data_IF_727496167753
#
_entry.id   IF_727496167753
#
_cell.length_a   1.000
_cell.length_b   1.000
_cell.length_c   1.000
_cell.angle_alpha   90.00
_cell.angle_beta   90.00
_cell.angle_gamma   90.00
#
_symmetry.space_group_name_H-M   'P 1'
#
loop_
_entity.id
_entity.type
_entity.pdbx_description
1 polymer ?
#
# COMPACT_ATOMS: atom_id res chain seq x y z
N UNK A 1 -24.55 -3.42 16.62
CA UNK A 1 -24.48 -3.50 15.73
C UNK A 1 -25.70 -2.00 14.47
N UNK A 2 -26.81 -1.66 15.38
CA UNK A 2 -27.75 -0.98 14.90
C UNK A 2 -26.96 0.49 14.93
N UNK A 3 -26.45 0.79 16.38
CA UNK A 3 -25.74 2.03 16.40
C UNK A 3 -24.68 2.44 15.61
N UNK A 4 -23.73 0.94 15.42
CA UNK A 4 -22.43 1.39 14.35
C UNK A 4 -23.21 1.88 12.91
N UNK A 5 -24.28 1.09 12.33
CA UNK A 5 -24.91 1.79 11.43
C UNK A 5 -25.59 2.91 11.51
N UNK A 6 -26.30 3.35 12.22
CA UNK A 6 -26.62 4.83 12.27
C UNK A 6 -25.38 5.91 12.14
N UNK A 7 -24.64 5.07 12.75
CA UNK A 7 -23.29 6.30 13.08
C UNK A 7 -22.54 5.99 11.91
N UNK A 8 -22.98 5.68 10.61
CA UNK A 8 -22.30 5.38 9.17
C UNK A 8 -20.98 4.48 9.49
N UNK A 9 -20.61 3.55 10.38
CA UNK A 9 -19.95 2.40 10.51
C UNK A 9 -19.59 1.46 9.97
N UNK A 10 -21.12 1.11 9.52
CA UNK A 10 -21.24 -0.24 8.63
C UNK A 10 -22.45 -0.01 7.36
N UNK A 11 -21.53 -0.57 6.44
CA UNK A 11 -22.38 -0.38 5.12
C UNK A 11 -23.07 -1.80 5.11
N UNK A 12 -23.80 -1.85 3.97
CA UNK A 12 -24.47 -3.09 3.03
C UNK A 12 -23.93 -3.39 1.82
N UNK A 13 -23.39 -4.09 0.90
CA UNK A 13 -22.84 -4.03 0.01
C UNK A 13 -24.15 -4.72 -1.25
N UNK A 14 -25.11 -5.69 -0.26
CA UNK A 14 -26.28 -6.08 -1.35
C UNK A 14 -27.28 -6.27 0.18
N UNK A 15 -28.58 -6.49 -0.44
CA UNK A 15 -29.77 -6.32 0.52
C UNK A 15 -29.90 -7.75 1.51
N UNK A 16 -29.47 -8.30 0.79
CA UNK A 16 -29.09 -9.75 1.46
C UNK A 16 -27.45 -10.12 2.05
N UNK A 17 -26.80 -9.12 1.99
CA UNK A 17 -25.75 -9.47 2.63
C UNK A 17 -25.51 -9.24 4.17
N UNK A 18 -24.46 -9.33 4.56
CA UNK A 18 -24.20 -8.98 5.93
C UNK A 18 -23.72 -7.49 5.72
N UNK A 19 -23.45 -6.83 7.38
CA UNK A 19 -22.83 -5.78 7.11
C UNK A 19 -21.18 -5.54 6.91
N UNK A 20 -20.67 -4.75 6.69
CA UNK A 20 -19.39 -4.26 6.04
C UNK A 20 -18.97 -3.69 6.61
N UNK A 21 -17.81 -2.83 7.29
CA UNK A 21 -16.67 -1.78 7.57
C UNK A 21 -17.07 -0.83 6.66
N UNK A 22 -17.63 0.56 6.78
CA UNK A 22 -17.29 1.34 6.13
C UNK A 22 -15.99 1.64 5.77
N UNK A 23 -15.53 3.23 4.44
CA UNK A 23 -14.20 3.55 4.70
C UNK A 23 -13.65 4.20 5.95
N UNK A 24 -14.75 4.97 6.51
CA UNK A 24 -14.56 5.22 7.91
C UNK A 24 -14.72 4.84 8.90
N UNK A 25 -15.22 3.72 9.08
CA UNK A 25 -14.30 2.53 10.05
C UNK A 25 -13.31 2.36 9.87
N UNK A 26 -13.26 1.50 8.71
CA UNK A 26 -11.62 1.11 8.21
C UNK A 26 -10.58 2.47 8.75
N UNK A 27 -11.08 3.69 8.43
CA UNK A 27 -9.83 5.09 9.33
C UNK A 27 -9.90 4.74 10.13
N UNK A 28 -11.28 4.55 11.16
CA UNK A 28 -11.39 4.66 12.97
C UNK A 28 -10.41 3.04 13.51
N UNK A 29 -10.74 2.63 12.34
CA UNK A 29 -10.24 0.98 12.97
C UNK A 29 -8.65 1.56 12.94
N UNK A 30 -7.57 1.83 11.59
CA UNK A 30 -6.42 1.95 11.81
C UNK A 30 -5.89 3.32 12.65
N UNK A 31 -6.99 4.28 12.87
CA UNK A 31 -6.58 5.23 13.69
C UNK A 31 -6.00 4.85 15.30
N UNK A 32 -7.17 4.35 15.18
CA UNK A 32 -7.16 4.62 17.18
C UNK A 32 -8.19 2.84 17.80
N UNK A 33 -8.01 1.98 17.17
CA UNK A 33 -8.28 0.46 17.19
C UNK A 33 -6.68 -0.49 17.34
N UNK A 34 -6.50 -0.04 16.23
CA UNK A 34 -5.22 -1.69 15.66
C UNK A 34 -4.22 -1.42 16.65
N UNK A 35 -3.44 -2.31 16.48
CA UNK A 35 -2.04 -2.30 16.90
C UNK A 35 -1.50 -3.33 16.09
N UNK A 36 -0.23 -2.60 15.73
CA UNK A 36 1.04 -2.53 14.72
C UNK A 36 1.43 -4.44 15.42
N UNK A 37 1.53 -4.93 14.06
CA UNK A 37 2.17 -6.23 14.28
C UNK A 37 3.55 -5.77 14.22
N UNK A 38 4.52 -6.84 15.39
CA UNK A 38 5.93 -6.62 15.16
C UNK A 38 6.67 -7.36 14.30
N UNK A 39 7.28 -6.61 12.93
CA UNK A 39 8.23 -7.52 11.97
C UNK A 39 9.25 -8.46 12.94
N UNK A 40 9.44 -9.70 12.67
CA UNK A 40 10.40 -10.48 13.12
C UNK A 40 11.52 -9.82 13.02
N UNK A 41 12.83 -9.76 14.21
CA UNK A 41 13.97 -9.51 13.89
C UNK A 41 14.87 -9.72 13.16
N UNK A 42 14.66 -11.36 12.95
CA UNK A 42 15.48 -11.79 11.52
C UNK A 42 15.12 -11.55 10.27
N UNK A 43 14.00 -10.91 10.39
CA UNK A 43 13.14 -10.87 9.27
C UNK A 43 13.62 -9.36 9.05
N UNK A 44 13.75 -8.69 9.93
CA UNK A 44 14.70 -6.64 9.56
C UNK A 44 16.07 -7.38 9.03
N UNK A 45 16.64 -8.21 9.66
CA UNK A 45 18.15 -8.25 9.62
C UNK A 45 18.32 -9.21 7.96
N UNK A 46 17.42 -9.67 8.20
CA UNK A 46 17.75 -9.98 6.59
C UNK A 46 17.21 -9.23 5.49
N UNK A 47 16.56 -8.62 5.57
CA UNK A 47 16.05 -7.68 4.72
C UNK A 47 16.76 -6.27 4.45
N UNK A 48 17.61 -6.30 5.92
CA UNK A 48 18.88 -5.07 5.76
C UNK A 48 19.98 -5.64 4.88
N UNK A 49 20.43 -6.41 4.63
CA UNK A 49 21.42 -7.43 4.05
C UNK A 49 20.98 -7.53 2.67
N UNK A 50 19.87 -8.30 2.45
CA UNK A 50 19.45 -7.99 1.32
C UNK A 50 19.13 -7.03 0.17
N UNK A 51 18.98 -5.51 0.50
CA UNK A 51 19.07 -4.41 0.05
C UNK A 51 20.53 -3.88 0.33
N UNK A 52 21.18 -4.52 1.07
CA UNK A 52 22.34 -3.62 1.74
C UNK A 52 23.31 -4.13 0.20
N UNK A 53 23.23 -5.34 0.06
CA UNK A 53 23.86 -6.02 -1.34
C UNK A 53 23.56 -5.19 -2.57
N UNK A 54 22.21 -4.53 -2.77
CA UNK A 54 21.89 -3.89 -3.69
C UNK A 54 21.60 -2.39 -3.93
N UNK A 55 22.52 -2.08 -2.98
CA UNK A 55 22.39 -0.76 -2.55
C UNK A 55 23.22 0.72 -4.15
N UNK A 56 24.58 0.08 -4.26
CA UNK A 56 25.05 0.69 -5.77
C UNK A 56 23.63 0.49 -6.98
N UNK A 57 23.07 -0.27 -7.03
CA UNK A 57 22.21 -0.67 -8.24
C UNK A 57 20.63 0.13 -8.14
N UNK A 58 20.40 1.31 -8.13
CA UNK A 58 19.45 1.54 -7.73
C UNK A 58 17.92 1.16 -7.95
N UNK A 59 18.17 0.52 -9.37
CA UNK A 59 17.13 0.48 -9.94
C UNK A 59 16.74 -1.20 -9.50
N UNK A 60 17.44 -2.14 -9.40
CA UNK A 60 17.85 -3.59 -8.75
C UNK A 60 17.34 -3.21 -7.34
N UNK A 61 17.48 -2.36 -6.45
CA UNK A 61 17.46 -1.90 -5.11
C UNK A 61 15.52 -1.98 -4.95
N UNK A 62 15.56 -0.34 -6.04
CA UNK A 62 13.91 -0.48 -5.78
C UNK A 62 12.83 -1.55 -5.83
N UNK A 63 13.39 -2.83 -6.87
CA UNK A 63 12.85 -3.88 -7.71
C UNK A 63 12.80 -5.27 -6.38
N UNK A 64 13.65 -4.71 -5.60
CA UNK A 64 13.97 -5.88 -4.43
C UNK A 64 12.94 -6.08 -3.04
N UNK A 65 12.94 -4.25 -3.09
CA UNK A 65 11.59 -3.89 -1.41
C UNK A 65 10.32 -3.81 -2.86
N UNK A 66 10.32 -3.79 -3.34
CA UNK A 66 8.89 -4.22 -4.00
C UNK A 66 8.62 -5.40 -4.11
N UNK A 67 9.56 -6.38 -4.61
CA UNK A 67 9.41 -7.53 -4.44
C UNK A 67 8.93 -8.09 -2.97
N UNK A 68 9.75 -8.00 -2.27
CA UNK A 68 10.08 -8.19 -0.85
C UNK A 68 8.66 -7.56 -0.14
N UNK A 69 8.27 -6.37 -0.23
CA UNK A 69 7.14 -6.24 0.50
C UNK A 69 5.51 -6.78 -0.49
N UNK A 70 5.72 -7.06 -1.28
CA UNK A 70 4.46 -7.97 -2.07
C UNK A 70 4.47 -9.23 -1.44
N UNK A 71 5.84 -9.84 -1.04
CA UNK A 71 5.74 -11.40 -0.37
C UNK A 71 5.41 -11.47 1.06
N UNK A 72 5.97 -10.22 1.90
CA UNK A 72 5.75 -9.75 3.01
C UNK A 72 4.04 -9.62 3.80
N UNK A 73 3.46 -9.01 2.45
CA UNK A 73 2.28 -8.37 2.95
C UNK A 73 0.66 -9.33 2.00
N UNK A 74 1.37 -9.96 0.97
CA UNK A 74 0.55 -10.81 0.54
C UNK A 74 -0.04 -10.12 -0.44
N UNK A 75 0.02 -8.83 -0.73
CA UNK A 75 -0.87 -7.89 -1.57
C UNK A 75 0.09 -7.14 -3.27
N UNK A 76 -0.76 -6.55 -3.63
CA UNK A 76 0.15 -5.93 -4.93
C UNK A 76 0.85 -4.77 -4.82
N UNK A 77 2.09 -4.79 -4.83
CA UNK A 77 3.52 -3.59 -3.87
C UNK A 77 3.57 -2.80 -5.43
N UNK A 78 3.97 -1.55 -4.93
CA UNK A 78 4.27 -0.76 -6.51
C UNK A 78 4.87 0.42 -5.68
N UNK A 79 6.06 0.72 -6.59
CA UNK A 79 7.20 1.59 -6.19
C UNK A 79 7.35 3.09 -7.55
N UNK A 80 7.11 4.29 -6.90
CA UNK A 80 6.75 5.88 -8.37
C UNK A 80 8.06 6.10 -7.75
N UNK A 81 9.37 6.88 -9.12
CA UNK A 81 10.15 7.64 -9.04
C UNK A 81 9.63 8.86 -9.17
N UNK A 82 10.05 9.76 -9.32
CA UNK A 82 9.26 11.19 -9.48
C UNK A 82 9.39 11.53 -11.02
N UNK A 83 10.71 11.36 -11.40
CA UNK A 83 10.89 11.18 -13.04
C UNK A 83 11.86 9.81 -12.94
N UNK A 84 10.67 8.77 -13.05
CA UNK A 84 11.40 7.32 -13.80
C UNK A 84 10.14 6.38 -13.62
N UNK A 85 10.67 5.58 -14.13
CA UNK A 85 9.55 4.23 -14.20
C UNK A 85 9.04 4.08 -12.56
N UNK A 86 7.58 3.09 -13.11
CA UNK A 86 6.93 2.19 -12.07
C UNK A 86 7.95 0.81 -11.36
N UNK A 87 7.97 0.51 -10.55
CA UNK A 87 7.69 -0.74 -9.91
C UNK A 87 7.06 -1.34 -9.29
N UNK A 88 6.66 -2.70 -9.46
CA UNK A 88 5.70 -3.26 -8.87
C UNK A 88 6.04 -5.17 -8.89
N UNK A 89 5.05 -5.65 -7.86
CA UNK A 89 5.46 -7.01 -7.80
C UNK A 89 4.08 -7.43 -7.23
N UNK A 90 3.62 -8.75 -7.18
CA UNK A 90 2.40 -9.52 -6.74
C UNK A 90 1.18 -9.07 -7.65
N UNK A 91 1.54 -8.87 -8.98
CA UNK A 91 0.21 -8.84 -9.45
C UNK A 91 -1.14 -9.69 -9.41
N UNK A 92 -0.57 -10.96 -9.48
CA UNK A 92 -1.14 -11.97 -8.95
C UNK A 92 -2.18 -12.11 -7.45
N UNK A 93 -1.71 -11.52 -6.57
CA UNK A 93 -2.18 -11.67 -5.27
C UNK A 93 -3.45 -11.22 -5.14
N UNK A 94 -3.82 -9.48 -5.79
CA UNK A 94 -5.50 -8.53 -6.07
C UNK A 94 -6.15 -9.94 -6.34
N UNK A 95 -5.82 -10.68 -7.08
CA UNK A 95 -6.60 -11.88 -7.63
C UNK A 95 -6.78 -13.37 -6.93
N UNK A 96 -6.63 -12.98 -5.58
CA UNK A 96 -7.10 -13.78 -4.43
C UNK A 96 -8.17 -13.25 -3.97
N UNK A 97 -8.36 -11.81 -4.03
CA UNK A 97 -9.61 -11.20 -3.44
C UNK A 97 -11.16 -11.24 -4.23
N UNK A 98 -12.13 -11.87 -4.07
CA UNK A 98 -13.51 -11.38 -4.36
C UNK A 98 -13.26 -10.03 -5.58
N UNK A 99 -12.97 -9.18 -4.75
CA UNK A 99 -13.39 -7.69 -5.57
C UNK A 99 -12.81 -7.84 -6.74
N UNK A 100 -11.85 -8.37 -7.28
CA UNK A 100 -10.69 -8.24 -8.76
C UNK A 100 -11.47 -9.23 -9.46
N UNK A 101 -12.78 -10.39 -9.09
CA UNK A 101 -13.13 -10.80 -10.23
C UNK A 101 -14.34 -10.21 -11.21
N UNK A 102 -14.22 -8.81 -10.66
CA UNK A 102 -14.78 -7.56 -12.00
C UNK A 102 -13.35 -7.63 -12.58
N UNK A 103 -13.78 -7.98 -14.04
CA UNK A 103 -12.69 -7.49 -14.88
C UNK A 103 -12.48 -6.02 -15.62
N UNK A 104 -13.65 -5.13 -14.85
CA UNK A 104 -13.18 -3.68 -15.24
C UNK A 104 -12.43 -3.23 -14.25
N UNK A 105 -12.71 -3.43 -12.86
CA UNK A 105 -11.74 -3.19 -11.47
C UNK A 105 -10.19 -3.60 -11.92
N UNK A 106 -10.42 -5.07 -12.28
CA UNK A 106 -8.92 -5.67 -12.69
C UNK A 106 -8.20 -4.96 -14.00
N UNK A 107 -8.90 -4.42 -14.79
CA UNK A 107 -8.15 -3.78 -15.97
C UNK A 107 -8.05 -2.55 -15.21
N UNK A 108 -8.88 -1.63 -14.70
CA UNK A 108 -8.40 -0.47 -14.12
C UNK A 108 -7.18 -0.56 -13.08
N UNK A 109 -7.25 -1.51 -11.92
CA UNK A 109 -5.91 -0.99 -11.39
C UNK A 109 -4.54 -1.93 -12.27
N UNK A 110 -5.13 -2.49 -13.17
CA UNK A 110 -3.37 -2.67 -13.82
C UNK A 110 -3.15 -1.91 -15.50
N UNK A 111 -4.17 -0.99 -15.40
CA UNK A 111 -3.63 0.64 -16.35
C UNK A 111 -3.44 1.34 -15.76
N UNK A 112 -3.33 0.98 -14.07
CA UNK A 112 -3.10 2.41 -13.12
C UNK A 112 -1.91 1.96 -12.83
N UNK A 113 -1.06 0.80 -12.79
CA UNK A 113 0.56 0.38 -13.26
C UNK A 113 1.26 0.43 -14.55
N UNK A 114 0.39 0.79 -15.20
CA UNK A 114 1.11 1.57 -16.89
C UNK A 114 1.07 2.67 -16.90
N UNK A 115 0.19 4.11 -15.92
CA UNK A 115 0.36 5.16 -15.76
C UNK A 115 0.86 6.13 -14.55
N UNK A 116 2.10 6.14 -14.77
CA UNK A 116 3.23 6.90 -13.83
C UNK A 116 2.27 7.86 -13.37
N UNK A 117 1.71 8.77 -14.56
CA UNK A 117 1.03 10.26 -13.91
C UNK A 117 -0.11 10.07 -12.86
N UNK A 118 -0.77 9.25 -13.18
CA UNK A 118 -1.80 8.86 -12.17
C UNK A 118 -1.44 8.46 -10.97
N UNK A 119 -0.23 7.56 -10.55
CA UNK A 119 0.33 6.98 -9.39
C UNK A 119 0.60 8.21 -8.64
N UNK A 120 1.66 8.93 -9.41
CA UNK A 120 1.98 9.88 -8.81
C UNK A 120 1.35 11.23 -8.33
N UNK A 121 -0.15 11.00 -8.95
CA UNK A 121 -1.05 12.30 -8.42
C UNK A 121 -1.81 11.50 -7.30
N UNK A 122 -1.93 10.02 -7.12
CA UNK A 122 -2.61 8.96 -6.21
C UNK A 122 -1.60 9.13 -4.91
N UNK A 123 -0.14 9.20 -5.08
CA UNK A 123 0.59 9.55 -3.97
C UNK A 123 0.82 10.82 -3.55
N UNK A 124 0.32 11.52 -4.28
CA UNK A 124 0.48 13.31 -3.56
C UNK A 124 -1.05 13.23 -2.80
N UNK A 125 -2.13 12.80 -2.61
CA UNK A 125 -2.78 13.53 -2.68
C UNK A 125 -3.39 13.69 -0.88
N UNK A 126 -2.41 12.81 0.18
CA UNK A 126 -2.68 13.36 1.56
C UNK A 126 -1.25 13.46 1.92
N UNK A 127 -1.36 15.32 2.47
CA UNK A 127 -0.15 15.89 3.51
C UNK A 127 -0.38 15.45 4.90
N UNK A 128 -0.39 14.15 5.03
CA UNK A 128 -0.51 13.89 6.77
C UNK A 128 0.88 13.92 7.49
N UNK A 129 1.08 14.39 8.36
CA UNK A 129 2.41 14.00 9.57
C UNK A 129 2.62 12.85 9.80
N UNK A 130 1.76 11.48 9.66
CA UNK A 130 2.41 10.08 9.48
C UNK A 130 3.02 9.78 8.47
N UNK A 131 4.14 9.37 8.89
CA UNK A 131 5.40 8.83 8.09
C UNK A 131 4.43 7.44 7.11
N UNK A 132 3.82 6.85 7.65
CA UNK A 132 2.79 6.11 6.29
C UNK A 132 1.45 6.47 6.32
N UNK A 133 1.20 7.03 5.01
CA UNK A 133 -0.33 7.24 4.34
C UNK A 133 -1.32 6.29 4.06
N UNK A 134 -2.48 6.22 4.12
CA UNK A 134 -3.84 5.37 3.83
C UNK A 134 -4.75 6.02 3.28
N UNK A 135 -5.30 5.36 1.93
CA UNK A 135 -6.24 6.02 0.78
C UNK A 135 -7.51 4.69 1.20
N UNK A 136 -8.26 5.33 1.00
CA UNK A 136 -9.73 4.02 1.53
C UNK A 136 -10.93 4.45 0.20
N UNK A 137 -11.53 3.56 -0.78
CA UNK A 137 -12.33 3.84 -1.63
C UNK A 137 -12.57 5.08 -1.97
N UNK A 138 -13.10 6.10 -1.64
CA UNK A 138 -13.40 7.48 -2.45
C UNK A 138 -12.06 8.51 -2.41
N UNK A 139 -10.99 8.26 -1.34
CA UNK A 139 -9.37 9.02 -1.41
C UNK A 139 -8.98 8.91 -2.38
N UNK A 140 -9.41 7.31 -3.32
CA UNK A 140 -8.30 7.41 -4.45
C UNK A 140 -8.69 7.79 -5.53
N UNK A 141 -9.92 8.70 -5.51
CA UNK A 141 -10.28 9.95 -6.61
C UNK A 141 -10.86 8.90 -8.09
N UNK A 142 -10.87 7.17 -8.18
CA UNK A 142 -11.78 7.25 -8.89
C UNK A 142 -12.72 6.03 -8.60
N UNK A 143 -13.85 6.45 -9.21
CA UNK A 143 -15.39 5.52 -8.88
C UNK A 143 -15.01 4.31 -8.84
N UNK A 144 -14.38 3.60 -9.71
CA UNK A 144 -14.15 2.13 -10.24
C UNK A 144 -13.60 1.62 -8.55
N UNK A 145 -12.46 2.51 -8.03
CA UNK A 145 -12.17 1.92 -6.44
C UNK A 145 -12.78 2.15 -5.36
N UNK A 146 -13.84 2.11 -5.66
CA UNK A 146 -14.51 2.31 -3.95
C UNK A 146 -14.74 1.51 -3.00
N UNK A 147 -14.24 0.06 -3.30
CA UNK A 147 -13.82 -1.11 -2.81
C UNK A 147 -12.33 -1.26 -2.49
N UNK A 148 -11.15 -0.25 -2.57
CA UNK A 148 -10.16 -0.65 -2.61
C UNK A 148 -9.29 0.28 -1.99
N UNK A 149 -7.90 0.12 -1.56
CA UNK A 149 -7.32 0.80 -0.34
C UNK A 149 -5.50 0.78 -1.15
N UNK A 150 -5.02 1.87 -0.28
CA UNK A 150 -3.57 2.33 -0.89
C UNK A 150 -2.68 2.33 0.25
N UNK A 151 -1.98 1.97 0.88
CA UNK A 151 -1.01 2.09 2.04
C UNK A 151 0.62 2.28 1.62
N UNK A 152 0.96 3.87 1.86
CA UNK A 152 2.47 3.88 0.93
C UNK A 152 3.05 4.94 2.47
N UNK A 153 4.14 4.98 1.95
CA UNK A 153 5.34 6.02 2.85
C UNK A 153 6.46 6.35 1.41
N UNK A 154 6.75 7.87 1.35
CA UNK A 154 7.77 8.27 0.60
C UNK A 154 8.96 7.54 1.26
N UNK A 155 9.88 7.38 0.17
CA UNK A 155 11.67 7.37 0.09
C UNK A 155 12.52 7.86 -0.69
N UNK A 156 13.85 8.20 0.29
CA UNK A 156 15.02 9.19 -0.44
C UNK A 156 15.92 8.69 -0.79
N UNK A 157 16.34 8.33 -1.68
CA UNK A 157 17.66 8.08 -2.08
C UNK A 157 18.36 8.91 -2.75
N UNK A 158 18.58 10.07 -2.39
CA UNK A 158 19.51 10.85 -2.18
C UNK A 158 19.30 11.88 -3.66
N UNK A 159 19.29 11.27 -4.71
CA UNK A 159 18.97 11.43 -6.16
C UNK A 159 18.22 11.29 -6.98
N UNK A 160 17.54 10.20 -6.04
CA UNK A 160 15.58 9.53 -6.38
C UNK A 160 15.00 9.47 -5.37
N UNK A 161 13.94 10.43 -5.18
CA UNK A 161 12.69 9.95 -4.59
C UNK A 161 11.49 9.72 -5.26
N UNK A 162 10.73 8.70 -4.05
CA UNK A 162 9.23 8.76 -4.67
C UNK A 162 8.55 7.96 -3.29
N UNK A 163 7.44 7.33 -4.28
CA UNK A 163 6.93 6.51 -2.74
C UNK A 163 6.85 4.96 -3.17
N UNK A 164 6.47 4.24 -1.66
CA UNK A 164 6.44 2.85 -2.13
C UNK A 164 5.14 2.30 -1.39
N UNK A 165 4.65 1.35 -1.68
CA UNK A 165 3.47 1.21 -1.10
C UNK A 165 2.59 -0.45 -1.44
N UNK A 166 1.52 -1.03 -0.98
CA UNK A 166 1.07 -1.30 -1.34
C UNK A 166 -0.86 -1.30 -1.72
N UNK A 167 -1.31 -1.75 -2.82
CA UNK A 167 -2.93 -1.74 -3.46
C UNK A 167 -3.34 -2.69 -3.19
N UNK A 168 -4.27 -3.04 -2.86
CA UNK A 168 -5.48 -4.16 -2.57
C UNK A 168 -6.95 -3.54 -1.93
N UNK A 169 -8.00 -4.80 -1.56
CA UNK A 169 -8.85 -4.53 -1.28
C UNK A 169 -8.97 -3.81 0.19
N UNK A 170 -10.03 -3.01 0.62
CA UNK A 170 -10.34 -2.12 1.71
C UNK A 170 -10.53 -2.52 2.45
N UNK A 171 -10.20 -3.96 2.93
CA UNK A 171 -10.30 -4.95 3.98
C UNK A 171 -8.91 -5.46 4.13
N UNK A 172 -7.83 -5.04 3.66
CA UNK A 172 -6.47 -5.30 4.00
C UNK A 172 -5.84 -5.58 5.24
N UNK A 173 -4.87 -6.35 5.70
CA UNK A 173 -4.28 -6.48 6.89
C UNK A 173 -3.23 -5.70 7.26
N UNK A 174 -4.39 -4.63 7.61
CA UNK A 174 -3.54 -3.19 7.95
C UNK A 174 -2.04 -3.72 8.76
N UNK A 175 -2.44 -4.18 10.00
CA UNK A 175 -1.98 -4.26 11.49
C UNK A 175 -0.18 -5.00 10.88
N UNK A 176 -0.39 -5.64 9.74
CA UNK A 176 0.64 -6.37 8.91
C UNK A 176 1.44 -5.13 7.95
N UNK A 177 0.51 -4.97 7.40
CA UNK A 177 1.10 -3.79 6.23
C UNK A 177 1.76 -3.02 6.79
N UNK A 178 1.00 -1.87 7.38
CA UNK A 178 1.71 -1.08 8.20
C UNK A 178 3.12 -0.58 8.35
N UNK A 179 3.69 -1.80 9.20
CA UNK A 179 5.17 -1.93 9.76
C UNK A 179 5.83 -2.34 8.55
N UNK A 180 5.52 -2.91 7.48
CA UNK A 180 6.24 -3.47 6.38
C UNK A 180 6.60 -2.28 5.90
N UNK A 181 5.65 -1.67 4.86
CA UNK A 181 5.74 -0.19 4.30
C UNK A 181 6.25 0.58 4.76
N UNK A 182 6.42 1.05 6.31
CA UNK A 182 7.11 1.83 7.02
C UNK A 182 8.45 1.40 7.09
N UNK A 183 8.62 0.06 7.31
CA UNK A 183 10.00 -0.03 7.61
C UNK A 183 10.85 0.15 6.17
N UNK A 184 10.92 -0.77 5.00
CA UNK A 184 11.32 -0.86 3.72
C UNK A 184 10.96 0.45 3.09
N UNK A 185 10.32 1.35 3.57
CA UNK A 185 10.16 3.04 2.84
C UNK A 185 11.88 3.61 4.10
N UNK A 186 11.62 3.33 5.20
CA UNK A 186 12.46 3.55 6.00
C UNK A 186 14.15 3.50 5.69
N UNK A 187 14.12 2.18 5.45
CA UNK A 187 15.19 1.32 5.13
C UNK A 187 15.67 1.80 3.67
N UNK A 188 15.14 2.11 2.78
CA UNK A 188 15.88 2.56 1.28
C UNK A 188 16.19 4.19 1.43
N UNK A 189 15.46 4.91 2.73
CA UNK A 189 15.88 6.03 2.85
C UNK A 189 17.28 6.17 3.38
N UNK A 190 17.68 5.41 4.39
CA UNK A 190 18.80 5.17 5.10
C UNK A 190 19.95 4.58 4.41
N UNK A 191 19.32 4.27 2.95
CA UNK A 191 20.63 3.53 2.33
C UNK A 191 20.63 4.83 1.46
N UNK A 192 20.29 5.94 1.57
CA UNK A 192 20.94 7.47 0.74
C UNK A 192 22.44 7.90 1.52
N UNK A 193 22.04 7.92 2.66
CA UNK A 193 23.12 8.66 4.02
C UNK A 193 24.36 7.81 3.87
N UNK A 194 25.00 6.79 3.01
CA UNK A 194 26.22 6.13 3.49
C UNK A 194 26.94 6.24 2.49
N UNK A 195 26.97 6.92 1.78
CA UNK A 195 27.53 7.35 0.32
C UNK A 195 27.96 8.95 0.49
#
# INVERSE_FOLDING_TARGET
MVELTRKGFLSKPHTSAGRIPSAMALRFFIKDLMEEERIPVVSETSLRQRLWEKRFEREKLIREAVAVLADKTGELSMATVEEGPVYYSGISNILNYPEFYDIDLTKSVLSLLDQHEILLNLFSRVTSESPVRVLIGDDLGMPTFGNCSLVYAPYDLGSLSGNLGVFGPSRMDYPRIIPWVRFISDLLSELSGNW
#
